data_IF_439110432488
#
_entry.id   IF_439110432488
#
_cell.length_a   1.000
_cell.length_b   1.000
_cell.length_c   1.000
_cell.angle_alpha   90.00
_cell.angle_beta   90.00
_cell.angle_gamma   90.00
#
_symmetry.space_group_name_H-M   'P 1'
#
loop_
_entity.id
_entity.type
_entity.pdbx_description
1 polymer ?
#
# COMPACT_ATOMS: atom_id res chain seq x y z
N UNK A 1 -4.59 13.97 11.14
CA UNK A 1 -4.84 12.55 11.10
C UNK A 1 -5.34 11.75 11.53
N UNK A 2 -6.67 12.30 12.12
CA UNK A 2 -7.63 11.79 13.02
C UNK A 2 -8.27 11.07 12.00
N UNK A 3 -8.47 10.40 10.85
CA UNK A 3 -9.28 10.48 9.57
C UNK A 3 -8.36 8.99 8.71
N UNK A 4 -7.09 9.00 9.12
CA UNK A 4 -6.04 8.33 8.30
C UNK A 4 -5.88 7.23 8.97
N UNK A 5 -5.74 6.15 8.87
CA UNK A 5 -4.99 5.14 8.90
C UNK A 5 -3.65 4.71 8.51
N UNK A 6 -2.39 4.36 9.25
CA UNK A 6 -1.67 4.05 8.28
C UNK A 6 -0.66 2.74 8.49
N UNK A 7 -0.45 2.08 7.93
CA UNK A 7 0.02 1.04 8.32
C UNK A 7 1.46 0.35 7.95
N UNK A 8 2.34 0.22 8.74
CA UNK A 8 3.73 -0.40 8.11
C UNK A 8 4.16 -1.46 8.32
N UNK A 9 3.85 -2.46 7.06
CA UNK A 9 3.64 -3.98 7.13
C UNK A 9 5.41 -4.38 6.59
N UNK A 10 5.72 -5.45 7.44
CA UNK A 10 6.83 -6.35 6.76
C UNK A 10 6.47 -7.66 6.18
N UNK A 11 6.29 -7.31 5.06
CA UNK A 11 5.70 -8.81 4.86
C UNK A 11 6.54 -9.82 4.39
N UNK A 12 6.17 -11.09 4.83
CA UNK A 12 7.72 -12.08 4.85
C UNK A 12 7.52 -12.94 3.33
N UNK A 13 8.64 -12.53 2.79
CA UNK A 13 8.92 -12.54 1.14
C UNK A 13 8.51 -11.71 0.32
N UNK A 14 7.98 -10.51 0.88
CA UNK A 14 7.31 -9.50 -0.15
C UNK A 14 8.65 -8.24 -0.01
N UNK A 15 8.53 -8.22 1.33
CA UNK A 15 9.58 -6.86 1.88
C UNK A 15 9.06 -5.60 2.14
N UNK A 16 9.24 -4.34 2.68
CA UNK A 16 8.62 -3.60 3.21
C UNK A 16 7.48 -2.48 2.54
N UNK A 17 6.30 -2.45 3.22
CA UNK A 17 4.90 -1.76 2.29
C UNK A 17 4.45 -0.78 3.39
N UNK A 18 4.20 0.41 3.27
CA UNK A 18 3.51 1.47 3.74
C UNK A 18 1.87 1.69 2.87
N UNK A 19 0.83 0.90 3.73
CA UNK A 19 -0.70 1.44 3.28
C UNK A 19 -1.00 2.81 4.07
N UNK A 20 -2.17 3.11 3.45
CA UNK A 20 -2.72 4.54 3.90
C UNK A 20 -4.22 3.74 3.70
N UNK A 21 -5.41 4.61 4.89
CA UNK A 21 -6.82 3.84 4.18
C UNK A 21 -7.26 5.39 5.00
N UNK A 22 -8.55 6.10 4.70
CA UNK A 22 -8.69 7.22 4.73
C UNK A 22 -10.07 6.57 5.33
N UNK A 23 -11.02 7.29 6.51
CA UNK A 23 -12.18 6.90 7.16
C UNK A 23 -13.50 7.54 6.08
N UNK A 24 -14.63 7.00 6.09
CA UNK A 24 -15.63 8.01 5.51
C UNK A 24 -15.54 7.53 3.84
N UNK A 25 -16.36 7.69 2.93
CA UNK A 25 -16.64 7.65 1.53
C UNK A 25 -16.27 8.73 0.74
N UNK A 26 -16.44 10.05 1.20
CA UNK A 26 -15.82 11.14 0.93
C UNK A 26 -14.47 10.99 0.71
N UNK A 27 -13.30 10.61 -0.30
CA UNK A 27 -12.55 10.80 -0.71
C UNK A 27 -12.01 10.02 -2.04
N UNK A 28 -11.18 10.76 -2.56
CA UNK A 28 -11.07 9.60 -3.66
C UNK A 28 -8.91 8.87 -3.84
N UNK A 29 -8.69 8.23 -4.84
CA UNK A 29 -7.51 7.54 -4.16
C UNK A 29 -6.34 8.77 -4.82
N UNK A 30 -6.41 9.90 -5.54
CA UNK A 30 -5.54 10.93 -5.49
C UNK A 30 -4.89 11.51 -4.16
N UNK A 31 -6.14 11.36 -3.42
CA UNK A 31 -5.98 12.21 -1.90
C UNK A 31 -4.99 11.73 -1.21
N UNK A 32 -5.23 10.01 -1.50
CA UNK A 32 -4.36 9.20 -0.07
C UNK A 32 -2.87 8.92 -1.18
N UNK A 33 -2.75 9.35 -2.65
CA UNK A 33 -1.13 9.01 -3.10
C UNK A 33 -0.77 10.70 -2.93
N UNK A 34 -1.28 11.50 -2.72
CA UNK A 34 -0.91 13.17 -2.50
C UNK A 34 -0.49 13.08 -0.94
N UNK A 35 -1.09 12.44 -0.04
CA UNK A 35 -0.85 12.06 1.75
C UNK A 35 0.86 10.86 1.26
N UNK A 36 0.67 10.20 0.49
CA UNK A 36 1.86 9.12 0.70
C UNK A 36 2.92 9.65 0.35
N UNK A 37 2.93 10.69 -0.85
CA UNK A 37 3.80 11.35 -1.75
C UNK A 37 4.66 12.09 -0.40
N UNK A 38 3.66 12.75 0.13
CA UNK A 38 4.33 14.16 1.53
C UNK A 38 4.95 13.36 2.00
N UNK A 39 4.70 12.32 2.57
CA UNK A 39 5.26 11.23 3.31
C UNK A 39 6.86 10.47 2.55
N UNK A 40 7.19 10.95 1.64
CA UNK A 40 8.62 10.57 0.96
C UNK A 40 7.82 9.34 0.30
N UNK A 41 7.02 8.39 0.05
CA UNK A 41 6.43 7.50 -0.92
C UNK A 41 6.68 7.95 -2.18
N UNK A 42 7.70 6.39 -2.75
CA UNK A 42 7.71 7.13 -4.22
C UNK A 42 7.25 5.51 -4.73
N UNK A 43 6.40 5.76 -5.97
CA UNK A 43 5.29 4.94 -6.75
C UNK A 43 4.24 3.94 -5.92
N UNK A 44 3.57 3.64 -6.41
CA UNK A 44 2.44 2.89 -5.90
C UNK A 44 2.43 1.47 -6.50
N UNK A 45 1.82 0.34 -4.97
CA UNK A 45 1.12 -1.26 -5.18
C UNK A 45 -0.21 -1.01 -5.05
N UNK A 46 -0.52 -1.29 -6.12
CA UNK A 46 -2.29 -1.53 -6.36
C UNK A 46 -2.52 -2.90 -6.58
N UNK A 47 -1.89 -4.10 -6.22
CA UNK A 47 -1.72 -5.46 -6.12
C UNK A 47 -1.46 -5.81 -4.34
N UNK A 48 -2.34 -6.67 -3.98
CA UNK A 48 -2.80 -7.26 -2.78
C UNK A 48 -1.47 -7.97 -2.42
N UNK A 49 -0.83 -8.31 -1.10
CA UNK A 49 -0.07 -9.11 -0.41
C UNK A 49 -0.19 -10.74 -1.37
N UNK A 50 -1.76 -11.41 -1.54
CA UNK A 50 -1.94 -12.14 -2.39
C UNK A 50 -1.05 -12.98 -3.49
N UNK A 51 -1.88 -11.64 -4.73
CA UNK A 51 -1.73 -11.86 -5.75
C UNK A 51 -0.05 -11.40 -6.02
N UNK A 52 0.80 -10.69 -5.29
CA UNK A 52 1.98 -10.58 -5.38
C UNK A 52 2.92 -11.90 -4.70
N UNK A 53 2.31 -12.55 -4.19
CA UNK A 53 2.86 -13.85 -3.37
C UNK A 53 2.86 -14.86 -4.14
N UNK A 54 1.50 -14.52 -4.56
CA UNK A 54 0.99 -15.85 -5.97
C UNK A 54 1.94 -15.66 -7.39
N UNK A 55 2.12 -14.24 -8.01
CA UNK A 55 2.72 -14.11 -8.98
C UNK A 55 4.67 -14.56 -8.58
N UNK A 56 5.03 -14.05 -7.54
CA UNK A 56 6.42 -14.66 -6.72
C UNK A 56 6.60 -15.99 -6.59
N UNK A 57 5.61 -16.84 -6.55
CA UNK A 57 5.59 -18.31 -6.84
C UNK A 57 5.10 -19.11 -8.35
N UNK A 58 4.69 -18.12 -9.04
CA UNK A 58 4.75 -18.40 -10.18
C UNK A 58 5.64 -18.08 -11.01
N UNK A 59 6.29 -17.27 -10.66
CA UNK A 59 7.90 -16.76 -11.61
C UNK A 59 9.06 -17.20 -10.93
N UNK A 60 8.95 -17.97 -9.70
CA UNK A 60 10.18 -18.68 -9.46
C UNK A 60 10.18 -20.08 -10.25
N UNK A 61 10.53 -19.85 -11.39
CA UNK A 61 11.39 -21.29 -11.99
C UNK A 61 12.71 -21.32 -11.86
#
# INVERSE_FOLDING_TARGET
LDDYEIMLDEVEGLGSFIEVEKRGEDYGPQELIDFLEGLGVKGSETRSYLEMALEKRAGSV
#
